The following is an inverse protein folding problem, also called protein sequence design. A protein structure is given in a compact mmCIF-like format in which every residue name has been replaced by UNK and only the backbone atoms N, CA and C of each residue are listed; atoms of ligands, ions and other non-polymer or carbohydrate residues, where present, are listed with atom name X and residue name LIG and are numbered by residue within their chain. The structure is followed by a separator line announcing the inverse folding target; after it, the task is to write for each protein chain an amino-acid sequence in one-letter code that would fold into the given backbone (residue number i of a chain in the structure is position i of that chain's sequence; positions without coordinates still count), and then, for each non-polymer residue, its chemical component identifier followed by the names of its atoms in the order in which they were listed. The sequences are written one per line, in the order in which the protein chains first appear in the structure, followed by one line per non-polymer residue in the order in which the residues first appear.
data_IF_855682551174
#
_entry.id   IF_855682551174
#
_cell.length_a   1.000
_cell.length_b   1.000
_cell.length_c   1.000
_cell.angle_alpha   90.00
_cell.angle_beta   90.00
_cell.angle_gamma   90.00
#
_symmetry.space_group_name_H-M   'P 1'
#
loop_
_entity.id
_entity.type
_entity.pdbx_description
1 polymer ?
#
# COMPACT_ATOMS: atom_id res chain seq x y z
N UNK A 1 7.24 11.44 -9.75
CA UNK A 1 8.49 10.90 -8.48
C UNK A 1 9.04 9.88 -8.81
N UNK A 2 10.41 9.76 -9.91
CA UNK A 2 10.50 8.69 -10.43
C UNK A 2 11.17 8.21 -9.53
N UNK A 3 10.81 6.16 -9.37
CA UNK A 3 11.22 5.83 -8.50
C UNK A 3 12.91 5.35 -8.78
N UNK A 4 12.96 5.73 -9.95
CA UNK A 4 14.46 5.89 -10.30
C UNK A 4 15.49 6.44 -9.78
N UNK A 5 14.89 8.02 -9.57
CA UNK A 5 15.58 9.12 -8.62
C UNK A 5 15.99 8.79 -7.20
N UNK A 6 15.41 7.17 -6.69
CA UNK A 6 15.96 6.92 -5.19
C UNK A 6 17.34 6.56 -5.56
N UNK A 7 17.89 7.77 -5.01
CA UNK A 7 19.48 7.61 -4.97
C UNK A 7 19.66 6.80 -3.42
N UNK A 8 19.30 5.93 -3.04
CA UNK A 8 19.47 5.08 -2.09
C UNK A 8 19.77 3.57 -2.25
N UNK A 9 20.85 3.05 -1.37
CA UNK A 9 21.61 1.97 -1.75
C UNK A 9 21.04 0.63 -0.68
N UNK A 10 19.57 0.19 -1.36
CA UNK A 10 18.99 -0.68 -0.75
C UNK A 10 19.11 -1.68 -1.82
N UNK A 11 19.87 -3.13 -0.92
CA UNK A 11 19.81 -3.88 -1.84
C UNK A 11 18.80 -4.07 -2.77
N UNK A 12 17.67 -3.84 -2.58
CA UNK A 12 16.04 -4.36 -3.01
C UNK A 12 15.49 -3.26 -4.00
N UNK A 13 16.54 -2.34 -4.23
CA UNK A 13 15.69 -0.50 -4.71
C UNK A 13 15.36 -1.32 -6.24
N UNK A 14 15.90 -2.83 -7.19
CA UNK A 14 15.50 -3.19 -8.67
C UNK A 14 14.35 -3.83 -8.12
N UNK A 15 13.78 -4.11 -7.35
CA UNK A 15 12.67 -5.05 -7.25
C UNK A 15 11.75 -3.52 -6.88
N UNK A 16 11.91 -2.75 -5.79
CA UNK A 16 10.99 -2.17 -5.53
C UNK A 16 10.64 -0.94 -7.15
N UNK A 17 11.58 -0.52 -7.95
CA UNK A 17 11.24 -0.24 -8.84
C UNK A 17 10.10 -0.70 -9.69
N UNK A 18 10.84 -2.04 -10.28
CA UNK A 18 9.63 -3.13 -10.55
C UNK A 18 8.41 -3.01 -10.00
N UNK A 19 8.03 -2.81 -8.83
CA UNK A 19 6.80 -3.45 -8.27
C UNK A 19 6.29 -1.25 -8.09
N UNK A 20 6.95 -0.57 -8.28
CA UNK A 20 6.36 0.42 -8.92
C UNK A 20 5.59 0.64 -9.93
N UNK A 21 6.27 0.10 -10.75
CA UNK A 21 5.67 0.17 -12.28
C UNK A 21 4.89 -0.65 -12.45
N UNK A 22 4.54 -1.74 -11.96
CA UNK A 22 3.47 -2.81 -12.14
C UNK A 22 2.01 -2.07 -11.35
N UNK A 23 2.44 -1.32 -10.35
CA UNK A 23 1.25 -0.75 -9.21
C UNK A 23 1.29 0.35 -10.08
N UNK A 24 1.70 1.20 -10.56
CA UNK A 24 1.43 2.55 -11.84
C UNK A 24 0.75 1.90 -12.28
N UNK A 25 0.77 0.78 -13.68
CA UNK A 25 0.12 0.11 -14.92
C UNK A 25 -1.02 -0.17 -13.82
N UNK A 26 -1.61 -0.93 -12.74
CA UNK A 26 -2.62 -1.34 -12.30
C UNK A 26 -3.57 -0.49 -11.84
N UNK A 27 -3.32 0.79 -11.27
CA UNK A 27 -3.87 2.38 -11.30
C UNK A 27 -4.34 2.65 -12.46
N UNK A 28 -3.51 3.06 -13.68
CA UNK A 28 -4.45 3.26 -14.38
C UNK A 28 -5.47 2.59 -15.11
N UNK A 29 -5.07 1.26 -15.30
CA UNK A 29 -6.39 0.25 -15.97
C UNK A 29 -7.29 -0.17 -15.05
N UNK A 30 -7.32 0.36 -13.86
CA UNK A 30 -8.52 -0.15 -12.76
C UNK A 30 -9.15 1.41 -12.60
N UNK A 31 -8.44 2.40 -13.26
CA UNK A 31 -9.05 3.97 -12.50
C UNK A 31 -10.53 4.08 -12.78
N UNK A 32 -11.00 3.89 -13.28
CA UNK A 32 -13.10 3.79 -13.41
C UNK A 32 -13.44 2.93 -12.29
N UNK A 33 -13.26 1.82 -11.67
CA UNK A 33 -13.42 1.15 -11.08
C UNK A 33 -12.51 1.60 -9.13
N UNK A 34 -11.76 2.55 -9.11
CA UNK A 34 -11.02 3.01 -8.14
C UNK A 34 -12.12 4.08 -7.46
N UNK A 35 -12.49 3.61 -5.84
CA UNK A 35 -13.26 4.54 -4.90
C UNK A 35 -12.62 5.49 -5.00
N UNK A 36 -13.04 6.74 -4.95
CA UNK A 36 -12.63 8.19 -4.72
C UNK A 36 -13.04 8.18 -3.02
N UNK A 37 -12.35 7.78 -1.96
CA UNK A 37 -12.90 7.97 -0.63
C UNK A 37 -12.43 9.80 0.07
N UNK A 38 -12.09 10.35 -0.87
CA UNK A 38 -11.56 12.12 -0.39
C UNK A 38 -13.28 12.56 -1.12
N UNK A 39 -13.55 12.00 -1.92
CA UNK A 39 -14.98 12.58 -2.19
C UNK A 39 -15.99 12.09 -1.20
N UNK A 40 -16.10 10.77 -1.23
CA UNK A 40 -16.80 10.24 -0.12
C UNK A 40 -16.99 10.60 0.93
N UNK A 41 -15.44 11.02 1.47
CA UNK A 41 -15.18 11.64 3.15
C UNK A 41 -16.19 13.32 2.90
N UNK A 42 -15.83 14.08 2.24
CA UNK A 42 -16.23 15.05 1.93
C UNK A 42 -17.67 14.98 1.53
N UNK A 43 -18.33 14.18 1.07
CA UNK A 43 -20.36 14.06 0.93
C UNK A 43 -20.89 13.11 2.37
N UNK A 44 -19.96 13.18 3.54
CA UNK A 44 -20.30 12.17 4.56
C UNK A 44 -20.92 10.57 4.13
N UNK A 45 -20.74 10.19 3.16
CA UNK A 45 -20.57 8.85 2.81
C UNK A 45 -20.18 7.55 3.67
N UNK A 46 -20.57 6.69 3.82
CA UNK A 46 -19.79 5.43 4.85
C UNK A 46 -18.34 5.25 3.68
N UNK A 47 -17.46 5.29 5.00
CA UNK A 47 -16.41 4.45 4.25
C UNK A 47 -15.85 3.45 4.83
N UNK A 48 -15.50 2.18 4.53
CA UNK A 48 -15.19 1.06 5.27
C UNK A 48 -13.42 0.99 5.92
N UNK A 49 -13.64 0.87 7.00
CA UNK A 49 -11.81 1.12 7.30
C UNK A 49 -11.23 -0.66 7.58
N UNK A 50 -12.58 -1.30 6.99
CA UNK A 50 -11.46 -2.31 7.17
C UNK A 50 -10.20 -3.28 6.57
N UNK A 51 -9.91 -2.19 5.29
CA UNK A 51 -8.65 -2.40 4.97
C UNK A 51 -7.29 -1.87 5.49
N UNK A 52 -7.24 -0.86 5.86
CA UNK A 52 -6.89 -0.14 6.71
C UNK A 52 -6.48 -0.83 8.24
N UNK A 53 -7.43 -1.03 8.83
CA UNK A 53 -7.62 -2.57 9.94
C UNK A 53 -6.62 -3.70 10.16
N UNK A 54 -7.35 -4.18 8.40
CA UNK A 54 -6.04 -5.63 8.12
C UNK A 54 -4.70 -5.06 8.09
N UNK A 55 -4.60 -3.97 7.47
CA UNK A 55 -2.88 -3.25 7.22
C UNK A 55 -1.84 -3.45 8.41
N UNK A 56 -2.93 -2.32 9.46
CA UNK A 56 -2.31 -2.62 11.13
C UNK A 56 -2.76 -3.55 11.60
N UNK A 57 -3.47 -4.50 11.23
CA UNK A 57 -2.98 -5.96 12.12
C UNK A 57 -1.82 -6.86 11.76
N UNK A 58 -1.83 -7.04 10.53
CA UNK A 58 -1.16 -7.61 9.90
C UNK A 58 0.52 -6.92 9.96
N UNK A 59 0.60 -5.36 10.47
CA UNK A 59 1.83 -4.93 10.98
C UNK A 59 2.23 -5.30 12.29
N UNK A 60 1.49 -5.15 13.10
CA UNK A 60 1.56 -5.65 14.30
C UNK A 60 1.57 -7.01 14.74
N UNK A 61 1.01 -7.49 14.17
CA UNK A 61 1.09 -8.98 14.11
C UNK A 61 3.18 -9.91 13.52
N UNK A 62 3.31 -8.88 12.32
CA UNK A 62 5.09 -8.89 11.90
C UNK A 62 5.77 -8.48 13.20
N UNK A 63 5.07 -7.41 13.54
CA UNK A 63 6.33 -6.81 14.50
C UNK A 63 6.57 -7.51 16.06
N UNK A 64 5.04 -7.83 16.58
CA UNK A 64 5.06 -8.19 17.50
C UNK A 64 4.91 -9.92 17.53
N UNK A 65 4.89 -10.37 16.64
CA UNK A 65 5.06 -12.24 16.36
C UNK A 65 5.81 -12.16 17.62
N UNK A 66 5.55 -12.98 18.94
CA UNK A 66 6.16 -13.73 19.88
C UNK A 66 6.78 -14.81 19.12
N UNK A 67 8.41 -14.98 18.98
CA UNK A 67 8.81 -15.79 18.55
C UNK A 67 8.36 -17.17 19.84
N UNK A 68 7.98 -18.39 18.62
CA UNK A 68 7.49 -19.31 19.72
C UNK A 68 8.74 -20.26 20.00
N UNK A 69 9.33 -20.15 21.33
CA UNK A 69 10.16 -20.86 22.06
C UNK A 69 9.48 -21.87 21.77
N UNK A 70 10.24 -23.02 21.09
CA UNK A 70 9.94 -24.21 21.18
C UNK A 70 11.69 -24.68 22.09
#
# INVERSE_FOLDING_TARGET
MDAEALEKDYSNTRKFVTAIGEFRSYIASNSVSLINYGERYQSGERISSASVEATVNAVISKRFAKKQQM
#
